data_IF_443144725517
#
_entry.id   IF_443144725517
#
_cell.length_a   1.000
_cell.length_b   1.000
_cell.length_c   1.000
_cell.angle_alpha   90.00
_cell.angle_beta   90.00
_cell.angle_gamma   90.00
#
_symmetry.space_group_name_H-M   'P 1'
#
loop_
_entity.id
_entity.type
_entity.pdbx_description
1 polymer ?
#
# COMPACT_ATOMS: atom_id res chain seq x y z
N UNK A 1 36.23 3.00 -27.43
CA UNK A 1 36.93 3.92 -26.35
C UNK A 1 36.08 3.32 -25.12
N UNK A 2 36.88 3.08 -23.84
CA UNK A 2 36.40 2.83 -22.82
C UNK A 2 35.12 3.92 -22.06
N UNK A 3 35.54 5.24 -22.67
CA UNK A 3 34.45 6.33 -22.58
C UNK A 3 32.74 5.89 -23.13
N UNK A 4 32.72 5.77 -24.35
CA UNK A 4 31.90 5.31 -25.29
C UNK A 4 31.23 3.86 -24.66
N UNK A 5 31.70 3.72 -24.19
CA UNK A 5 31.12 2.06 -22.91
C UNK A 5 30.80 2.59 -21.93
N UNK A 6 31.07 3.45 -21.16
CA UNK A 6 30.72 3.73 -19.97
C UNK A 6 29.29 4.70 -20.48
N UNK A 7 29.43 5.48 -21.03
CA UNK A 7 28.40 6.46 -21.51
C UNK A 7 26.94 5.41 -22.08
N UNK A 8 26.95 4.39 -23.13
CA UNK A 8 26.18 3.58 -22.81
C UNK A 8 25.62 2.78 -22.02
N UNK A 9 26.59 2.37 -20.91
CA UNK A 9 26.00 2.13 -19.86
C UNK A 9 25.08 3.16 -19.56
N UNK A 10 25.40 3.95 -18.38
CA UNK A 10 24.55 4.99 -18.11
C UNK A 10 23.42 5.42 -18.99
N UNK A 11 23.49 5.51 -20.08
CA UNK A 11 22.06 5.80 -20.69
C UNK A 11 21.10 4.62 -20.77
N UNK A 12 21.82 2.94 -21.01
CA UNK A 12 20.65 2.38 -20.42
C UNK A 12 20.11 2.18 -19.51
N UNK A 13 21.30 2.10 -17.90
CA UNK A 13 20.61 2.10 -17.44
C UNK A 13 19.62 3.28 -16.47
N UNK A 14 19.96 4.43 -17.50
CA UNK A 14 18.47 5.24 -16.43
C UNK A 14 17.66 5.25 -18.11
N UNK A 15 17.43 4.64 -19.04
CA UNK A 15 16.04 3.96 -19.52
C UNK A 15 15.67 3.42 -18.82
N UNK A 16 16.42 1.61 -18.47
CA UNK A 16 15.59 0.54 -17.72
C UNK A 16 15.11 1.39 -16.32
N UNK A 17 15.45 2.16 -15.62
CA UNK A 17 15.26 3.37 -14.84
C UNK A 17 14.08 4.27 -14.73
N UNK A 18 14.08 4.59 -16.11
CA UNK A 18 12.91 5.24 -16.08
C UNK A 18 11.43 4.47 -17.11
N UNK A 19 11.83 3.36 -17.50
CA UNK A 19 10.88 2.23 -17.98
C UNK A 19 10.08 1.40 -16.79
N UNK A 20 10.97 1.32 -15.85
CA UNK A 20 10.69 0.99 -14.75
C UNK A 20 9.46 2.07 -14.01
N UNK A 21 9.68 3.02 -13.67
CA UNK A 21 8.92 4.07 -13.11
C UNK A 21 7.75 4.47 -13.79
N UNK A 22 7.80 4.40 -15.08
CA UNK A 22 6.66 4.59 -16.37
C UNK A 22 6.02 3.52 -15.81
N UNK A 23 5.95 2.20 -15.19
CA UNK A 23 5.11 1.47 -15.27
C UNK A 23 4.64 1.33 -13.08
N UNK A 24 5.15 2.04 -12.92
CA UNK A 24 4.53 2.48 -11.08
C UNK A 24 3.28 3.11 -11.34
N UNK A 25 2.54 2.17 -10.30
CA UNK A 25 0.79 3.07 -10.17
C UNK A 25 0.98 3.60 -8.86
N UNK A 26 0.51 4.73 -8.10
CA UNK A 26 0.30 5.13 -6.87
C UNK A 26 -0.96 4.56 -6.53
N UNK A 27 -0.97 4.11 -5.26
CA UNK A 27 -2.29 3.73 -4.47
C UNK A 27 -2.49 4.51 -3.32
N UNK A 28 -3.19 4.91 -2.63
CA UNK A 28 -3.97 5.99 -1.53
C UNK A 28 -4.94 5.31 -1.00
N UNK A 29 -5.22 4.85 0.22
CA UNK A 29 -6.82 4.33 0.82
C UNK A 29 -7.01 5.05 2.03
N UNK A 30 -8.25 5.34 2.49
CA UNK A 30 -8.53 5.98 4.32
C UNK A 30 -9.69 5.05 4.35
N UNK A 31 -9.91 4.21 4.91
CA UNK A 31 -10.83 3.27 5.51
C UNK A 31 -10.75 3.25 7.36
N UNK A 32 -11.74 2.72 7.42
CA UNK A 32 -12.68 2.51 8.38
C UNK A 32 -13.11 1.29 9.17
N UNK A 33 -13.00 0.14 9.77
CA UNK A 33 -13.29 -1.10 9.76
C UNK A 33 -13.75 -1.29 11.00
N UNK A 34 -14.61 -1.37 11.17
CA UNK A 34 -15.66 -1.84 12.60
C UNK A 34 -15.84 -3.22 12.78
N UNK A 35 -16.27 -4.06 14.23
CA UNK A 35 -16.76 -5.42 13.79
C UNK A 35 -18.62 -5.18 13.99
N UNK A 36 -18.94 -6.02 13.19
CA UNK A 36 -20.36 -6.20 13.05
C UNK A 36 -21.22 -6.45 14.03
N UNK A 37 -20.37 -7.27 15.20
CA UNK A 37 -20.61 -7.89 16.21
C UNK A 37 -20.56 -7.08 17.69
N UNK A 38 -19.61 -5.80 17.09
CA UNK A 38 -19.64 -5.02 18.92
C UNK A 38 -18.17 -5.84 19.39
N UNK A 39 -17.60 -6.73 19.30
CA UNK A 39 -16.22 -7.35 19.98
C UNK A 39 -15.55 -6.92 19.62
N UNK A 40 -13.86 -6.97 20.37
CA UNK A 40 -12.57 -6.81 20.22
C UNK A 40 -12.39 -7.93 19.39
N UNK A 41 -10.96 -7.29 18.27
CA UNK A 41 -10.63 -8.42 17.63
C UNK A 41 -8.52 -8.32 17.36
N UNK A 42 -8.44 -8.86 17.08
CA UNK A 42 -6.91 -8.54 17.05
C UNK A 42 -6.63 -8.25 15.63
N UNK A 43 -6.26 -6.74 15.48
CA UNK A 43 -6.04 -6.13 14.69
C UNK A 43 -4.68 -5.92 14.32
N UNK A 44 -3.68 -6.39 14.94
CA UNK A 44 -2.56 -6.80 13.87
C UNK A 44 -2.66 -7.77 13.40
N UNK A 45 -3.71 -8.65 13.69
CA UNK A 45 -3.37 -9.98 12.82
C UNK A 45 -4.29 -9.26 11.08
N UNK A 46 -5.46 -8.34 11.72
CA UNK A 46 -6.21 -7.68 10.49
C UNK A 46 -5.33 -7.16 9.07
N UNK A 47 -4.20 -6.66 10.17
CA UNK A 47 -3.00 -5.93 9.66
C UNK A 47 -2.26 -6.44 8.47
N UNK A 48 -1.60 -7.60 9.16
CA UNK A 48 -0.65 -8.77 8.32
C UNK A 48 -1.51 -9.39 7.58
N UNK A 49 -2.80 -10.06 7.69
CA UNK A 49 -3.95 -10.62 6.40
C UNK A 49 -3.70 -9.73 5.62
N UNK A 50 -4.34 -8.56 5.55
CA UNK A 50 -4.04 -7.62 4.64
C UNK A 50 -3.04 -7.10 3.56
N UNK A 51 -1.94 -7.17 4.51
CA UNK A 51 -0.77 -6.98 3.64
C UNK A 51 -0.32 -8.15 2.73
N UNK A 52 -0.17 -9.35 3.48
CA UNK A 52 -0.10 -10.93 2.89
C UNK A 52 -1.04 -11.28 1.59
N UNK A 53 -2.02 -10.37 1.86
CA UNK A 53 -3.34 -10.85 0.64
C UNK A 53 -3.02 -9.99 -0.45
N UNK A 54 -2.55 -8.75 -0.12
CA UNK A 54 -1.84 -8.02 -1.18
C UNK A 54 -1.10 -8.35 -1.90
N UNK A 55 0.07 -8.80 -1.33
CA UNK A 55 1.41 -9.41 -1.49
C UNK A 55 1.35 -10.95 -2.45
N UNK A 56 0.34 -11.85 -1.86
CA UNK A 56 0.17 -12.93 -2.72
C UNK A 56 -0.43 -12.60 -3.90
N UNK A 57 -2.00 -11.60 -4.14
CA UNK A 57 -2.47 -11.35 -5.45
C UNK A 57 -1.11 -10.42 -6.23
N UNK A 58 -0.24 -10.11 -5.63
CA UNK A 58 0.93 -9.04 -6.66
C UNK A 58 1.54 -10.37 -7.27
N UNK A 59 2.27 -11.76 -6.35
CA UNK A 59 2.61 -12.78 -6.81
C UNK A 59 1.76 -13.46 -7.93
N UNK A 60 0.99 -13.57 -7.42
CA UNK A 60 -0.14 -14.64 -8.53
C UNK A 60 -0.21 -13.77 -10.10
N UNK A 61 -0.05 -12.18 -9.64
CA UNK A 61 0.21 -11.70 -10.66
C UNK A 61 1.56 -11.55 -11.51
N UNK A 62 2.31 -12.31 -11.14
CA UNK A 62 3.97 -11.76 -11.47
C UNK A 62 4.13 -10.27 -11.60
N UNK A 63 3.63 -9.43 -10.37
CA UNK A 63 4.02 -8.22 -9.95
C UNK A 63 4.79 -7.62 -9.14
N UNK A 64 5.18 -7.01 -8.34
CA UNK A 64 5.78 -6.51 -7.28
C UNK A 64 5.16 -5.17 -6.87
N UNK A 65 5.39 -4.73 -5.43
CA UNK A 65 5.45 -3.73 -4.73
C UNK A 65 6.55 -3.15 -4.31
N UNK A 66 7.84 -1.90 -4.95
CA UNK A 66 8.67 -1.78 -3.91
C UNK A 66 8.59 -0.86 -2.75
N UNK A 67 7.25 -0.50 -2.96
CA UNK A 67 6.90 0.16 -1.45
C UNK A 67 5.23 -0.14 -0.90
N UNK A 68 5.20 -0.18 0.10
CA UNK A 68 3.66 -0.71 0.38
C UNK A 68 3.74 -0.03 1.99
N UNK A 69 2.94 0.48 2.81
CA UNK A 69 3.15 1.19 3.99
C UNK A 69 1.52 1.16 4.57
N UNK A 70 1.01 0.87 5.56
CA UNK A 70 -0.12 1.14 6.41
C UNK A 70 0.89 1.75 7.67
N UNK A 71 -0.74 2.49 8.01
CA UNK A 71 -0.91 3.21 9.42
C UNK A 71 -2.15 2.80 9.83
N UNK A 72 -2.29 2.43 11.27
CA UNK A 72 -3.51 1.92 11.53
C UNK A 72 -3.65 2.22 12.67
N UNK A 73 -4.65 2.86 13.49
CA UNK A 73 -4.99 3.59 14.78
C UNK A 73 -6.31 3.25 15.25
N UNK A 74 -6.26 2.66 16.86
CA UNK A 74 -7.34 2.49 17.39
C UNK A 74 -7.57 2.98 18.81
N UNK A 75 -8.48 3.34 19.53
CA UNK A 75 -8.55 3.59 20.52
C UNK A 75 -7.90 4.85 21.11
N UNK A 76 -7.42 5.41 21.76
CA UNK A 76 -6.99 6.44 22.67
C UNK A 76 -5.04 6.15 22.67
N UNK A 77 -4.37 6.90 21.09
CA UNK A 77 -3.15 6.68 21.12
C UNK A 77 -2.32 5.17 20.86
N UNK A 78 -3.44 4.46 20.55
CA UNK A 78 -2.54 3.10 20.04
C UNK A 78 -2.95 2.87 18.39
N UNK A 79 -1.68 2.33 17.95
CA UNK A 79 -1.35 2.63 16.56
C UNK A 79 -0.42 1.03 16.03
N UNK A 80 -0.27 0.96 14.75
CA UNK A 80 0.46 -0.13 14.31
C UNK A 80 1.10 1.00 12.70
N UNK A 81 2.38 0.65 12.70
CA UNK A 81 3.18 0.89 11.23
C UNK A 81 3.51 -0.38 10.97
N UNK A 82 3.16 -0.82 9.34
CA UNK A 82 3.77 -2.03 8.96
C UNK A 82 4.23 -1.51 7.45
N UNK A 83 5.50 -1.91 7.23
CA UNK A 83 5.58 -1.74 5.30
C UNK A 83 6.47 -3.58 4.79
N UNK A 84 6.04 -3.40 3.44
CA UNK A 84 7.16 -4.01 2.69
C UNK A 84 7.28 -3.51 1.95
N UNK A 85 8.57 -3.95 1.69
CA UNK A 85 9.62 -3.40 0.50
C UNK A 85 9.92 -4.04 -0.95
N UNK A 86 9.30 -5.21 -1.11
CA UNK A 86 9.10 -6.04 -2.24
C UNK A 86 8.37 -7.75 -1.74
N UNK A 87 7.54 -8.27 -2.72
CA UNK A 87 6.88 -9.16 -2.43
C UNK A 87 7.67 -10.74 -1.79
N UNK A 88 8.86 -10.27 -2.41
CA UNK A 88 10.12 -11.81 -1.86
C UNK A 88 10.87 -10.65 -0.08
N UNK A 89 10.08 -9.92 0.44
CA UNK A 89 10.74 -9.58 1.72
C UNK A 89 9.62 -9.84 2.88
N UNK A 90 9.88 -10.12 3.92
CA UNK A 90 9.66 -10.11 5.04
C UNK A 90 8.12 -8.98 5.34
N UNK A 91 7.51 -8.69 6.11
CA UNK A 91 6.52 -7.63 6.77
C UNK A 91 6.93 -7.42 7.59
N UNK A 92 7.96 -5.58 7.36
CA UNK A 92 8.19 -5.35 8.67
C UNK A 92 7.32 -4.28 9.64
N UNK A 93 7.71 -4.74 11.28
CA UNK A 93 6.56 -3.57 11.93
C UNK A 93 7.78 -2.65 12.37
N UNK A 94 7.14 -1.66 12.37
CA UNK A 94 7.59 -0.59 13.52
C UNK A 94 7.34 -0.42 14.32
N UNK A 95 5.70 -0.38 14.77
CA UNK A 95 4.94 -0.45 15.72
C UNK A 95 3.88 -1.21 15.40
N UNK A 96 3.22 -1.93 16.80
CA UNK A 96 1.95 -3.11 16.27
C UNK A 96 1.28 -2.32 17.91
N UNK A 97 -0.42 -2.16 17.34
CA UNK A 97 -1.20 -2.51 18.41
C UNK A 97 -0.92 -3.05 19.73
N UNK A 98 -1.15 -2.47 20.89
CA UNK A 98 -1.10 -2.89 21.73
C UNK A 98 -2.03 -3.94 22.42
N UNK A 99 -3.06 -3.66 22.08
CA UNK A 99 -4.47 -4.18 22.64
C UNK A 99 -5.52 -4.30 21.55
N UNK A 100 -6.65 -5.58 21.83
CA UNK A 100 -7.21 -5.56 20.77
C UNK A 100 -8.83 -4.51 20.60
N UNK A 101 -9.26 -4.60 19.52
CA UNK A 101 -10.41 -3.54 19.39
C UNK A 101 -11.58 -3.61 18.71
N UNK A 102 -12.47 -2.82 18.85
CA UNK A 102 -13.59 -3.18 17.93
C UNK A 102 -13.44 -2.48 16.79
N UNK A 103 -12.57 -1.15 16.57
CA UNK A 103 -12.64 -0.43 15.34
C UNK A 103 -11.06 -0.20 14.91
N UNK A 104 -10.85 0.57 13.72
CA UNK A 104 -9.52 0.43 13.06
C UNK A 104 -9.91 1.11 11.91
N UNK A 105 -8.95 2.53 12.29
CA UNK A 105 -8.63 3.25 10.88
C UNK A 105 -7.61 3.26 10.34
N UNK A 106 -7.41 3.31 9.18
CA UNK A 106 -6.25 2.97 8.51
C UNK A 106 -5.85 4.00 7.31
N UNK A 107 -4.89 3.86 6.93
CA UNK A 107 -4.05 4.50 6.10
C UNK A 107 -3.25 3.65 4.73
N UNK A 108 -3.44 3.12 3.92
CA UNK A 108 -2.61 2.41 3.24
C UNK A 108 -2.14 3.29 1.97
N UNK A 109 -0.97 2.99 1.74
CA UNK A 109 0.22 4.03 0.89
C UNK A 109 0.89 2.60 -0.35
N UNK A 110 0.80 2.24 -1.32
CA UNK A 110 1.63 2.17 -2.21
C UNK A 110 2.14 1.95 -3.14
N UNK A 111 3.52 2.25 -3.65
CA UNK A 111 4.14 2.33 -5.45
C UNK A 111 4.24 1.26 -5.64
N UNK A 112 3.30 0.29 -6.92
CA UNK A 112 3.42 -0.79 -6.89
C UNK A 112 3.48 -0.93 -8.66
N UNK A 113 4.28 -1.74 -9.36
CA UNK A 113 4.78 -2.27 -10.69
C UNK A 113 3.39 -3.39 -11.24
N UNK A 114 2.65 -2.31 -10.84
CA UNK A 114 1.14 -3.02 -12.01
C UNK A 114 0.26 -2.33 -12.32
N UNK A 115 -0.51 -1.98 -13.20
CA UNK A 115 -1.55 -1.39 -13.80
C UNK A 115 -2.14 -0.84 -12.97
N UNK A 116 -2.95 0.36 -13.02
CA UNK A 116 -4.00 0.94 -12.18
C UNK A 116 -5.48 -0.11 -12.04
N UNK A 117 -5.96 -0.33 -12.97
CA UNK A 117 -7.42 -1.16 -12.39
C UNK A 117 -7.14 -2.87 -11.92
N UNK A 118 -5.75 -3.35 -12.73
CA UNK A 118 -5.70 -4.56 -12.08
C UNK A 118 -5.14 -4.68 -10.39
N UNK A 119 -4.07 -3.01 -9.84
CA UNK A 119 -3.83 -2.98 -8.24
C UNK A 119 -5.16 -2.93 -7.29
N UNK A 120 -6.29 -1.82 -8.17
CA UNK A 120 -7.04 -1.38 -7.60
C UNK A 120 -8.43 -2.68 -7.43
N UNK A 121 -8.42 -3.95 -8.11
CA UNK A 121 -9.38 -4.79 -7.53
C UNK A 121 -8.79 -5.62 -7.07
N UNK A 122 -7.23 -5.89 -7.02
CA UNK A 122 -6.65 -6.71 -6.06
C UNK A 122 -6.44 -6.28 -4.59
N UNK A 123 -6.31 -5.16 -4.97
CA UNK A 123 -6.60 -4.27 -3.18
C UNK A 123 -8.21 -4.19 -2.82
N UNK A 124 -9.35 -4.13 -3.61
CA UNK A 124 -10.50 -4.17 -3.31
C UNK A 124 -10.41 -6.06 -2.80
N UNK A 125 -10.32 -6.93 -3.53
CA UNK A 125 -10.34 -8.17 -3.31
C UNK A 125 -9.67 -8.92 -1.85
N UNK A 126 -8.34 -8.12 -1.55
CA UNK A 126 -7.92 -8.31 -0.35
C UNK A 126 -8.16 -7.44 1.10
N UNK A 127 -9.17 -6.56 0.32
CA UNK A 127 -9.66 -5.85 1.74
C UNK A 127 -11.48 -6.91 1.86
N UNK A 128 -11.85 -7.37 1.07
CA UNK A 128 -12.83 -8.12 0.85
C UNK A 128 -12.55 -9.13 1.97
N UNK A 129 -11.38 -10.07 1.34
CA UNK A 129 -11.33 -11.33 2.03
C UNK A 129 -10.69 -11.69 3.95
N UNK A 130 -10.34 -10.05 4.28
CA UNK A 130 -9.94 -9.83 5.37
C UNK A 130 -11.40 -9.25 6.28
N UNK A 131 -12.55 -8.53 5.72
CA UNK A 131 -13.55 -8.12 6.22
C UNK A 131 -14.31 -9.30 5.93
N UNK A 132 -14.82 -10.26 5.18
CA UNK A 132 -15.38 -11.53 5.83
C UNK A 132 -14.69 -12.63 6.66
N UNK A 133 -13.19 -12.62 6.93
CA UNK A 133 -12.83 -13.20 7.33
C UNK A 133 -12.85 -12.82 8.86
N UNK A 134 -12.83 -11.56 9.47
CA UNK A 134 -12.81 -11.08 10.71
C UNK A 134 -14.68 -10.43 11.06
N UNK A 135 -15.33 -10.92 9.92
CA UNK A 135 -16.90 -10.32 10.19
C UNK A 135 -16.85 -8.69 10.58
N UNK A 136 -16.04 -7.75 9.47
CA UNK A 136 -16.26 -6.52 9.69
C UNK A 136 -16.73 -5.80 8.61
N UNK A 137 -17.38 -4.87 8.88
CA UNK A 137 -17.91 -3.17 8.16
C UNK A 137 -17.12 -2.45 7.37
N UNK A 138 -16.98 -1.71 6.29
CA UNK A 138 -15.53 -0.86 5.85
C UNK A 138 -16.47 0.44 5.49
N UNK A 139 -15.95 1.10 5.44
CA UNK A 139 -16.13 2.45 4.98
C UNK A 139 -14.70 2.96 4.40
N UNK A 140 -14.78 2.84 3.23
CA UNK A 140 -13.74 4.35 2.59
C UNK A 140 -14.34 5.40 2.39
N UNK A 141 -13.16 6.40 2.45
CA UNK A 141 -13.35 7.75 2.79
C UNK A 141 -12.57 8.27 1.85
N UNK A 142 -11.47 7.77 0.99
CA UNK A 142 -10.52 7.92 -0.11
C UNK A 142 -10.19 6.93 -0.91
N UNK A 143 -10.10 6.85 -2.10
CA UNK A 143 -9.28 6.25 -2.84
C UNK A 143 -8.53 6.90 -3.60
N UNK A 144 -7.29 6.74 -4.20
CA UNK A 144 -6.41 7.24 -5.15
C UNK A 144 -5.86 6.47 -5.83
N UNK A 145 -5.90 5.37 -7.12
CA UNK A 145 -5.08 4.74 -7.63
C UNK A 145 -4.75 5.51 -8.88
N UNK A 146 -3.67 5.85 -9.50
CA UNK A 146 -3.49 6.55 -10.79
C UNK A 146 -1.73 6.35 -11.24
N UNK A 147 -1.33 6.15 -12.28
CA UNK A 147 -0.18 6.18 -12.74
C UNK A 147 0.44 6.79 -12.12
N UNK A 148 1.94 6.74 -11.82
CA UNK A 148 2.78 7.68 -11.28
C UNK A 148 2.96 9.28 -12.39
N UNK A 149 3.17 8.76 -13.43
CA UNK A 149 3.47 10.07 -14.58
C UNK A 149 2.10 10.89 -14.63
N UNK A 150 0.72 9.98 -14.54
CA UNK A 150 -0.54 11.21 -14.62
C UNK A 150 -0.17 12.08 -13.21
N UNK A 151 -0.02 11.70 -12.29
CA UNK A 151 -0.25 12.53 -10.96
C UNK A 151 1.03 13.36 -11.29
N UNK A 152 2.47 13.47 -11.76
CA UNK A 152 3.25 14.41 -11.75
C UNK A 152 2.58 15.25 -12.70
N UNK A 153 1.69 14.86 -13.96
CA UNK A 153 1.49 15.80 -14.72
C UNK A 153 0.47 16.69 -14.53
N UNK A 154 -0.49 16.12 -13.48
CA UNK A 154 -1.29 16.95 -12.80
C UNK A 154 -1.19 18.02 -11.48
N UNK A 155 0.36 18.07 -11.37
CA UNK A 155 0.82 19.48 -10.59
C UNK A 155 0.60 18.86 -8.78
N UNK A 156 0.31 17.89 -8.75
CA UNK A 156 -0.06 17.27 -7.43
C UNK A 156 1.49 16.87 -6.70
N UNK A 157 1.95 17.62 -6.31
CA UNK A 157 3.20 18.04 -5.53
C UNK A 157 3.12 17.05 -3.95
N UNK A 158 4.41 16.50 -3.95
CA UNK A 158 4.75 15.66 -2.76
C UNK A 158 4.49 16.20 -1.82
N UNK A 159 4.51 17.26 -1.21
CA UNK A 159 4.08 17.76 0.00
C UNK A 159 2.39 17.95 0.43
N UNK A 160 1.70 17.88 -0.94
CA UNK A 160 0.15 17.77 -0.72
C UNK A 160 -0.40 16.79 -0.49
N UNK A 161 0.40 15.76 -0.72
CA UNK A 161 -0.03 14.32 -0.15
C UNK A 161 0.38 13.78 1.14
N UNK A 162 1.68 14.33 1.89
CA UNK A 162 2.13 14.69 3.02
C UNK A 162 1.05 15.57 4.25
N UNK A 163 0.60 16.67 3.12
CA UNK A 163 -0.53 17.19 4.25
C UNK A 163 -1.65 16.90 4.37
N UNK A 164 -2.23 15.70 3.36
CA UNK A 164 -3.29 15.00 3.57
C UNK A 164 -3.13 13.42 4.09
N UNK A 165 -2.26 13.40 4.84
CA UNK A 165 -1.81 12.01 5.46
C UNK A 165 -1.64 12.36 6.79
N UNK A 166 -2.04 13.85 7.07
CA UNK A 166 -1.42 14.22 8.72
C UNK A 166 -3.18 14.92 9.14
N UNK A 167 -4.00 14.83 8.64
CA UNK A 167 -5.81 14.92 9.12
C UNK A 167 -6.48 13.81 9.37
#
# INVERSE_FOLDING_TARGET
THETALKNFSVRHNQEFADAEAKLTWYNRRLYLKTNDGGKIDCNAVVDDLIEGIRMGLIERKRNVPHLKTFATAGEGDYSKASLIGVDYDIEYAQQLAEPHENLRMIINARAVCEARPLARLMDDALDEVCEKYDLDCQVFFTECAPICFRMMMGISRLQALSQQAL
#
